data_IF_541831552351
#
_entry.id   IF_541831552351
#
_cell.length_a   1.000
_cell.length_b   1.000
_cell.length_c   1.000
_cell.angle_alpha   90.00
_cell.angle_beta   90.00
_cell.angle_gamma   90.00
#
_symmetry.space_group_name_H-M   'P 1'
#
loop_
_entity.id
_entity.type
_entity.pdbx_description
1 polymer ?
#
# COMPACT_ATOMS: atom_id res chain seq x y z
N UNK A 1 -5.49 1.89 -56.52
CA UNK A 1 -4.21 1.73 -56.38
C UNK A 1 -4.34 0.55 -55.34
N UNK A 2 -3.98 -0.51 -56.08
CA UNK A 2 -4.13 -1.78 -55.30
C UNK A 2 -3.15 -2.03 -54.62
N UNK A 3 -3.12 -2.59 -53.13
CA UNK A 3 -1.85 -2.74 -52.23
C UNK A 3 -1.80 -4.57 -52.60
N UNK A 4 -0.91 -5.30 -52.80
CA UNK A 4 -0.89 -5.88 -53.09
C UNK A 4 -0.62 -7.09 -51.17
N UNK A 5 -1.24 -8.04 -51.44
CA UNK A 5 -1.16 -9.08 -50.05
C UNK A 5 0.09 -9.66 -50.52
N UNK A 6 1.53 -10.03 -49.50
CA UNK A 6 2.04 -10.52 -49.87
C UNK A 6 1.76 -12.30 -48.92
N UNK A 7 1.34 -12.99 -49.81
CA UNK A 7 1.25 -14.53 -49.24
C UNK A 7 2.29 -15.33 -49.40
N UNK A 8 3.31 -15.63 -48.40
CA UNK A 8 4.32 -16.76 -49.39
C UNK A 8 4.24 -17.62 -48.13
N UNK A 9 3.28 -18.66 -48.79
CA UNK A 9 3.05 -20.05 -48.13
C UNK A 9 4.51 -20.68 -47.94
N UNK A 10 4.88 -21.11 -46.95
CA UNK A 10 6.05 -21.92 -46.47
C UNK A 10 5.28 -23.45 -47.03
N UNK A 11 5.89 -23.84 -47.53
CA UNK A 11 5.83 -25.46 -47.91
C UNK A 11 7.21 -26.26 -47.46
N UNK A 12 6.78 -27.05 -46.23
CA UNK A 12 7.67 -27.95 -46.06
C UNK A 12 9.27 -28.28 -45.75
N UNK A 13 9.71 -28.08 -44.76
CA UNK A 13 11.13 -28.15 -44.49
C UNK A 13 10.94 -29.20 -42.98
N UNK A 14 11.12 -30.49 -43.11
CA UNK A 14 11.25 -31.52 -42.22
C UNK A 14 12.19 -30.89 -41.16
N UNK A 15 11.74 -30.80 -39.90
CA UNK A 15 12.88 -30.98 -39.25
C UNK A 15 13.47 -32.10 -38.62
N UNK A 16 14.66 -32.04 -39.76
CA UNK A 16 15.85 -33.16 -38.86
C UNK A 16 16.36 -32.96 -37.53
N UNK A 17 15.72 -33.87 -36.29
CA UNK A 17 16.24 -34.32 -35.17
C UNK A 17 17.68 -33.89 -35.16
N UNK A 18 17.47 -32.68 -34.77
CA UNK A 18 18.62 -32.17 -33.57
C UNK A 18 19.02 -32.48 -32.46
N UNK A 19 19.20 -33.52 -32.16
CA UNK A 19 19.63 -34.30 -31.18
C UNK A 19 20.35 -33.48 -30.38
N UNK A 20 20.34 -32.54 -29.97
CA UNK A 20 21.05 -31.60 -29.20
C UNK A 20 19.86 -31.46 -27.92
N UNK A 21 20.74 -32.30 -26.85
CA UNK A 21 20.12 -32.25 -25.40
C UNK A 21 20.15 -30.28 -25.28
N UNK A 22 19.27 -29.68 -25.19
CA UNK A 22 19.56 -28.41 -24.70
C UNK A 22 20.21 -28.03 -23.61
N UNK A 23 21.11 -27.17 -23.14
CA UNK A 23 22.03 -26.99 -22.38
C UNK A 23 21.36 -26.72 -21.03
N UNK A 24 21.16 -27.57 -20.08
CA UNK A 24 21.10 -27.55 -18.86
C UNK A 24 21.32 -25.98 -19.11
N UNK A 25 19.88 -25.40 -18.42
CA UNK A 25 19.86 -23.75 -18.15
C UNK A 25 20.21 -23.51 -16.80
N UNK A 26 21.28 -23.30 -16.89
CA UNK A 26 22.24 -23.25 -15.34
C UNK A 26 20.68 -22.59 -14.15
N UNK A 27 20.19 -22.32 -13.24
CA UNK A 27 19.13 -22.29 -12.84
C UNK A 27 19.83 -20.67 -12.92
N UNK A 28 19.59 -19.21 -13.03
CA UNK A 28 20.21 -17.96 -12.60
C UNK A 28 20.12 -18.11 -11.26
N UNK A 29 21.24 -17.78 -10.57
CA UNK A 29 21.10 -17.78 -9.36
C UNK A 29 20.36 -16.84 -8.27
N UNK A 30 20.02 -18.10 -7.78
CA UNK A 30 18.29 -17.94 -7.00
C UNK A 30 18.05 -16.57 -6.88
N UNK A 31 17.08 -16.41 -7.31
CA UNK A 31 16.42 -14.99 -6.70
C UNK A 31 16.22 -14.83 -4.82
N UNK A 32 16.85 -15.89 -4.42
CA UNK A 32 17.31 -16.34 -3.02
C UNK A 32 18.02 -15.44 -2.40
N UNK A 33 18.93 -14.89 -3.41
CA UNK A 33 20.03 -13.82 -3.00
C UNK A 33 19.89 -12.37 -3.44
N UNK A 34 18.70 -11.88 -3.90
CA UNK A 34 18.04 -10.75 -4.22
C UNK A 34 18.48 -9.46 -3.34
N UNK A 35 19.21 -8.48 -2.72
CA UNK A 35 19.65 -7.72 -1.75
C UNK A 35 18.11 -6.65 -1.98
N UNK A 36 17.56 -7.11 -0.97
CA UNK A 36 16.07 -6.41 -0.73
C UNK A 36 16.59 -5.34 -0.78
N UNK A 37 17.36 -4.47 0.37
CA UNK A 37 17.68 -3.24 0.29
C UNK A 37 18.62 -2.58 -0.56
N UNK A 38 19.52 -2.93 -0.98
CA UNK A 38 20.08 -2.50 -2.00
C UNK A 38 19.29 -1.93 -3.40
N UNK A 39 17.89 -3.03 -3.30
CA UNK A 39 16.97 -2.69 -4.78
C UNK A 39 15.98 -1.74 -4.26
N UNK A 40 15.79 -1.75 -3.10
CA UNK A 40 14.54 -0.88 -2.15
C UNK A 40 15.26 0.71 -2.68
N UNK A 41 16.61 0.91 -3.12
CA UNK A 41 17.68 2.12 -3.24
C UNK A 41 17.15 2.62 -4.58
N UNK A 42 17.33 1.33 -5.48
CA UNK A 42 16.68 1.76 -6.50
C UNK A 42 15.56 1.91 -6.69
N UNK A 43 14.58 1.49 -6.80
CA UNK A 43 12.77 1.65 -6.50
C UNK A 43 12.50 2.81 -5.77
N UNK A 44 13.16 3.40 -5.01
CA UNK A 44 13.11 4.82 -4.63
C UNK A 44 13.82 5.79 -5.70
N UNK A 45 14.20 5.42 -6.86
CA UNK A 45 14.74 6.31 -7.75
C UNK A 45 13.63 6.26 -8.76
N UNK A 46 12.96 4.85 -9.10
CA UNK A 46 12.10 4.81 -9.94
C UNK A 46 10.57 5.38 -9.49
N UNK A 47 10.23 5.56 -8.16
CA UNK A 47 9.11 6.15 -7.42
C UNK A 47 9.13 7.90 -7.68
N UNK A 48 10.64 8.54 -7.60
CA UNK A 48 11.30 9.97 -8.17
C UNK A 48 10.57 10.28 -8.95
N UNK A 49 10.63 9.35 -10.62
CA UNK A 49 10.19 9.54 -11.82
C UNK A 49 8.62 10.66 -11.87
N UNK A 50 7.93 9.79 -10.73
CA UNK A 50 6.85 9.80 -10.85
C UNK A 50 6.53 11.35 -9.67
N UNK A 51 7.57 12.64 -9.60
CA UNK A 51 7.30 13.52 -8.38
C UNK A 51 7.79 14.70 -9.40
N UNK A 52 6.99 15.91 -9.55
CA UNK A 52 7.87 17.00 -9.55
C UNK A 52 8.31 17.99 -8.84
N UNK A 53 9.30 17.89 -8.86
CA UNK A 53 10.46 18.65 -7.90
C UNK A 53 11.65 19.06 -8.48
N UNK A 54 12.18 20.25 -7.78
CA UNK A 54 13.83 20.46 -8.46
C UNK A 54 13.66 20.87 -9.32
N UNK A 55 13.31 21.62 -10.66
CA UNK A 55 12.81 21.97 -11.92
C UNK A 55 12.43 20.38 -13.16
N UNK A 56 12.03 19.51 -12.18
CA UNK A 56 11.70 18.56 -13.09
C UNK A 56 10.02 18.85 -13.27
N UNK A 57 9.68 18.57 -14.17
CA UNK A 57 8.23 19.11 -14.47
C UNK A 57 7.71 17.57 -15.51
N UNK A 58 6.32 17.19 -15.26
CA UNK A 58 5.72 16.17 -16.15
C UNK A 58 4.51 17.14 -16.43
N UNK A 59 4.89 16.90 -18.19
CA UNK A 59 3.53 17.02 -19.24
C UNK A 59 2.16 16.26 -18.84
N UNK A 60 1.07 16.97 -19.36
CA UNK A 60 -0.09 16.25 -18.97
C UNK A 60 -0.06 15.54 -20.45
N UNK A 61 -0.44 14.57 -21.24
CA UNK A 61 -0.25 13.90 -22.41
C UNK A 61 -1.44 14.02 -22.72
N UNK A 62 -2.74 13.99 -22.13
CA UNK A 62 -4.35 14.18 -22.72
C UNK A 62 -4.05 15.85 -23.11
N UNK A 63 -3.22 16.67 -22.44
CA UNK A 63 -3.53 18.37 -22.69
C UNK A 63 -2.08 19.00 -22.86
N UNK A 64 -1.37 18.89 -23.80
CA UNK A 64 0.02 19.05 -24.54
C UNK A 64 -0.16 20.59 -24.70
N UNK A 65 1.27 20.69 -23.49
CA UNK A 65 1.77 22.23 -22.94
C UNK A 65 1.33 22.20 -21.65
N UNK A 66 0.64 21.64 -20.87
CA UNK A 66 0.00 21.41 -19.30
C UNK A 66 1.24 21.07 -18.80
N UNK A 67 2.10 21.88 -18.02
CA UNK A 67 2.82 20.87 -16.72
C UNK A 67 2.67 20.87 -15.79
N UNK A 68 3.02 19.94 -14.86
CA UNK A 68 2.98 19.53 -13.48
C UNK A 68 2.86 20.84 -12.85
N UNK A 69 2.16 21.57 -11.50
CA UNK A 69 2.67 22.05 -10.38
C UNK A 69 4.14 21.42 -9.55
N UNK A 70 5.10 22.44 -9.34
CA UNK A 70 5.90 21.58 -8.06
C UNK A 70 5.17 20.68 -7.17
N UNK A 71 5.39 19.86 -6.39
CA UNK A 71 5.32 18.94 -5.37
C UNK A 71 4.22 17.83 -6.14
N UNK A 72 3.56 18.02 -7.15
CA UNK A 72 2.77 16.89 -7.50
C UNK A 72 3.48 15.56 -7.92
N UNK A 73 2.76 14.98 -7.32
CA UNK A 73 2.88 13.21 -7.29
C UNK A 73 1.66 12.52 -8.00
N UNK A 74 2.24 11.80 -9.38
CA UNK A 74 1.21 11.20 -10.15
C UNK A 74 0.99 10.03 -9.50
N UNK A 75 0.21 9.39 -9.93
CA UNK A 75 -0.12 7.88 -9.71
C UNK A 75 0.48 7.41 -10.52
N UNK A 76 0.68 7.09 -11.84
CA UNK A 76 2.05 6.38 -12.63
C UNK A 76 1.84 7.50 -14.04
N UNK A 77 2.56 7.44 -14.95
CA UNK A 77 3.02 8.25 -15.96
C UNK A 77 1.96 7.19 -17.03
N UNK A 78 1.03 6.22 -17.14
CA UNK A 78 0.21 6.21 -18.30
C UNK A 78 -0.65 6.87 -18.48
N UNK A 79 -1.68 6.95 -19.57
CA UNK A 79 -2.46 7.55 -19.87
C UNK A 79 -3.82 6.90 -20.73
N UNK A 80 -4.92 7.28 -21.04
CA UNK A 80 -5.68 6.37 -22.01
C UNK A 80 -4.76 5.79 -23.60
N UNK A 81 -4.40 4.04 -23.26
CA UNK A 81 -4.14 3.51 -24.62
C UNK A 81 -5.34 3.78 -25.73
N UNK A 82 -5.31 4.36 -26.68
CA UNK A 82 -6.63 4.42 -27.82
C UNK A 82 -7.30 3.63 -27.86
N UNK A 83 -7.99 2.47 -26.59
CA UNK A 83 -8.74 1.50 -26.47
C UNK A 83 -9.98 1.86 -26.03
N UNK A 84 -11.18 2.20 -26.63
CA UNK A 84 -12.43 2.25 -26.19
C UNK A 84 -12.71 1.94 -24.67
N UNK A 85 -12.74 2.07 -23.85
CA UNK A 85 -13.61 1.90 -22.67
C UNK A 85 -12.64 1.22 -21.34
N UNK A 86 -11.09 1.56 -21.87
CA UNK A 86 -10.40 1.32 -20.93
C UNK A 86 -9.84 2.80 -20.70
N UNK A 87 -10.08 3.47 -19.18
CA UNK A 87 -9.61 3.99 -18.68
C UNK A 87 -8.49 4.04 -17.82
N UNK A 88 -7.22 4.67 -18.56
CA UNK A 88 -5.91 4.14 -17.58
C UNK A 88 -5.37 5.45 -17.23
N UNK A 89 -5.59 6.64 -17.39
CA UNK A 89 -5.48 7.56 -16.99
C UNK A 89 -5.16 8.04 -15.99
N UNK A 90 -3.43 7.51 -15.11
CA UNK A 90 -3.22 8.27 -13.85
C UNK A 90 -2.48 8.94 -14.04
N UNK A 91 -1.74 10.07 -15.05
CA UNK A 91 -1.28 11.16 -14.86
C UNK A 91 -2.22 12.38 -14.03
N UNK A 92 -2.59 12.06 -12.77
CA UNK A 92 -3.12 12.68 -11.76
C UNK A 92 -2.51 12.99 -10.74
N UNK A 93 -2.78 13.68 -9.56
CA UNK A 93 -2.91 13.00 -8.01
C UNK A 93 -3.79 12.64 -7.63
N UNK A 94 -3.60 11.53 -6.86
CA UNK A 94 -4.60 11.31 -5.39
C UNK A 94 -4.18 11.90 -4.49
N UNK A 95 -4.46 12.03 -3.47
CA UNK A 95 -4.41 12.76 -2.19
C UNK A 95 -3.68 11.68 -1.15
N UNK A 96 -4.33 10.26 -1.28
CA UNK A 96 -3.79 9.07 -0.47
C UNK A 96 -2.27 8.61 -1.31
N UNK A 97 -1.78 8.82 -2.23
CA UNK A 97 -0.86 8.25 -3.26
C UNK A 97 0.34 8.98 -2.75
N UNK A 98 -0.05 10.26 -3.00
CA UNK A 98 0.73 11.75 -2.75
C UNK A 98 1.29 11.17 -1.39
N UNK A 99 0.42 11.46 -0.25
CA UNK A 99 0.59 10.99 1.41
C UNK A 99 1.43 10.57 1.58
N UNK A 100 1.42 8.72 1.15
CA UNK A 100 2.28 7.64 1.21
C UNK A 100 3.74 8.01 0.46
N UNK A 101 3.60 8.22 -0.73
CA UNK A 101 4.85 8.56 -1.20
C UNK A 101 5.66 9.73 -0.08
N UNK A 102 5.20 10.85 0.36
CA UNK A 102 5.97 11.74 0.81
C UNK A 102 6.19 11.00 2.16
N UNK A 103 5.90 10.39 2.66
CA UNK A 103 6.01 9.59 3.60
C UNK A 103 6.88 8.31 3.55
N UNK A 104 7.36 8.11 2.40
CA UNK A 104 8.57 6.72 2.32
C UNK A 104 9.51 7.57 1.82
N UNK A 105 9.28 9.12 1.16
CA UNK A 105 10.42 10.09 0.86
C UNK A 105 11.55 10.42 2.17
N UNK A 106 10.24 11.02 3.08
CA UNK A 106 10.60 11.57 4.49
C UNK A 106 11.40 10.28 5.56
N UNK A 107 11.31 8.79 5.50
CA UNK A 107 11.57 7.79 5.59
C UNK A 107 13.09 7.10 5.88
N UNK A 108 13.13 7.06 3.94
CA UNK A 108 13.83 6.54 3.01
C UNK A 108 15.42 7.06 3.20
N UNK A 109 15.59 8.45 4.36
CA UNK A 109 16.25 9.09 4.20
C UNK A 109 17.24 9.57 2.90
N UNK A 110 16.46 9.74 1.86
CA UNK A 110 17.08 10.00 0.02
C UNK A 110 17.92 11.24 0.20
N UNK A 111 19.33 11.03 0.49
CA UNK A 111 20.25 11.72 0.05
C UNK A 111 20.32 12.84 1.48
N UNK A 112 21.46 12.83 2.11
CA UNK A 112 21.91 14.06 2.78
C UNK A 112 22.13 15.21 1.54
N UNK A 113 21.11 16.00 1.76
CA UNK A 113 21.16 17.58 0.90
C UNK A 113 22.03 18.12 1.99
N UNK A 114 23.15 18.89 1.76
CA UNK A 114 23.86 20.19 2.35
C UNK A 114 22.87 20.99 2.98
N UNK A 115 22.20 21.14 3.99
CA UNK A 115 21.64 22.40 4.38
C UNK A 115 19.95 21.88 4.68
N UNK A 116 19.91 20.38 4.78
CA UNK A 116 19.07 19.58 5.76
C UNK A 116 17.03 19.84 5.28
N UNK A 117 16.98 20.29 4.19
CA UNK A 117 15.71 20.31 3.80
C UNK A 117 16.15 20.02 2.07
N UNK A 118 14.67 18.76 1.81
CA UNK A 118 14.42 18.21 1.11
C UNK A 118 13.75 18.78 -0.08
N UNK A 119 13.94 19.51 -1.17
CA UNK A 119 13.07 20.20 -2.17
C UNK A 119 11.37 19.66 -2.38
N UNK A 120 11.94 18.31 -2.57
CA UNK A 120 10.68 17.82 -2.70
C UNK A 120 9.49 17.37 -1.57
N UNK A 121 10.36 17.42 -0.77
CA UNK A 121 8.91 17.19 0.71
C UNK A 121 8.61 18.85 1.15
N UNK A 122 9.38 19.75 0.81
CA UNK A 122 8.90 21.41 0.61
C UNK A 122 7.62 21.69 -0.73
N UNK A 123 8.08 21.25 -1.76
CA UNK A 123 7.09 21.01 -3.12
C UNK A 123 6.19 20.49 -2.97
N UNK A 124 6.09 19.26 -2.24
CA UNK A 124 4.90 18.56 -2.04
C UNK A 124 3.97 19.00 -0.84
N UNK A 125 4.53 20.18 0.25
CA UNK A 125 3.24 20.65 1.06
C UNK A 125 3.06 21.49 0.48
N UNK A 126 3.35 22.69 -0.55
CA UNK A 126 3.23 23.63 -1.25
C UNK A 126 1.74 22.80 -2.25
N UNK A 127 2.16 21.68 -2.63
CA UNK A 127 1.24 21.50 -3.88
C UNK A 127 -0.25 20.81 -2.97
N UNK A 128 0.43 19.98 -1.60
CA UNK A 128 -1.12 19.31 -1.37
C UNK A 128 -2.01 20.47 -0.88
N UNK A 129 -1.05 22.06 0.32
CA UNK A 129 -2.16 23.30 0.04
C UNK A 129 -2.72 24.14 -0.88
N UNK A 130 -2.15 23.69 -2.16
CA UNK A 130 -2.60 24.06 -3.31
C UNK A 130 -3.90 23.41 -3.68
N UNK A 131 -4.04 22.30 -3.53
CA UNK A 131 -5.48 21.11 -3.89
C UNK A 131 -6.31 21.48 -2.65
N UNK A 132 -5.76 21.67 -1.40
CA UNK A 132 -6.85 21.89 -0.41
C UNK A 132 -7.44 23.29 -0.25
N UNK A 133 -6.50 24.52 -1.20
CA UNK A 133 -7.35 25.25 -1.30
C UNK A 133 -7.97 25.78 -2.22
N UNK A 134 -7.76 24.13 -3.24
CA UNK A 134 -8.72 24.57 -4.65
C UNK A 134 -10.15 23.81 -4.24
N UNK A 135 -9.97 22.22 -3.57
CA UNK A 135 -10.72 21.90 -2.51
C UNK A 135 -12.16 22.87 -1.85
N UNK A 136 -11.45 23.31 -1.28
CA UNK A 136 -12.11 24.51 -0.20
C UNK A 136 -12.38 25.47 -0.80
N UNK A 137 -12.40 25.95 -1.57
CA UNK A 137 -12.96 27.38 -2.69
C UNK A 137 -13.79 26.63 -3.94
N UNK A 138 -13.67 25.37 -3.98
CA UNK A 138 -15.36 24.65 -4.44
C UNK A 138 -16.27 24.22 -3.98
N UNK A 139 -17.49 24.60 -4.97
CA UNK A 139 -19.18 24.54 -4.59
C UNK A 139 -19.73 22.94 -4.88
N UNK A 140 -18.51 22.23 -5.71
CA UNK A 140 -19.09 20.46 -5.91
C UNK A 140 -18.32 19.65 -4.86
N UNK A 141 -17.14 20.21 -4.50
CA UNK A 141 -16.43 18.60 -3.61
C UNK A 141 -15.98 19.40 -2.14
N UNK A 142 -15.55 18.53 -1.57
CA UNK A 142 -15.22 18.80 0.06
C UNK A 142 -13.61 18.59 0.27
N UNK A 143 -12.91 18.55 1.24
CA UNK A 143 -11.97 17.76 1.87
C UNK A 143 -11.67 16.93 1.75
N UNK A 144 -12.29 15.98 1.53
CA UNK A 144 -12.48 14.65 1.15
C UNK A 144 -12.35 14.24 0.02
N UNK A 145 -11.97 15.14 -1.16
CA UNK A 145 -11.84 15.23 -2.15
C UNK A 145 -10.70 14.21 -2.75
N UNK A 146 -10.83 13.36 -3.45
CA UNK A 146 -9.62 11.94 -3.57
C UNK A 146 -8.21 12.67 -4.94
N UNK A 147 -8.69 13.24 -5.80
CA UNK A 147 -8.05 13.49 -6.84
C UNK A 147 -8.03 14.81 -7.71
N UNK A 148 -6.64 15.87 -8.04
CA UNK A 148 -6.33 16.67 -8.22
C UNK A 148 -5.65 16.56 -10.04
N UNK A 149 -5.95 17.17 -10.78
CA UNK A 149 -4.83 17.13 -11.71
C UNK A 149 -3.30 17.57 -11.31
N UNK A 150 -2.54 17.52 -12.57
CA UNK A 150 -1.50 18.10 -12.38
C UNK A 150 -0.84 19.37 -11.83
N UNK A 151 -1.98 20.15 -12.02
CA UNK A 151 -2.17 21.53 -11.76
C UNK A 151 -2.62 21.98 -10.46
N UNK A 152 -2.91 20.95 -9.77
CA UNK A 152 -3.60 20.89 -8.27
C UNK A 152 -5.10 21.31 -8.68
N UNK A 153 -5.74 21.49 -9.46
CA UNK A 153 -7.55 21.72 -10.00
C UNK A 153 -8.29 20.71 -9.39
N UNK A 154 -9.21 20.57 -9.26
CA UNK A 154 -10.11 19.60 -8.93
C UNK A 154 -10.78 18.67 -9.96
N UNK A 155 -10.14 17.53 -9.95
CA UNK A 155 -10.85 16.45 -11.09
C UNK A 155 -11.93 15.85 -10.76
N UNK A 156 -13.05 15.68 -11.65
CA UNK A 156 -14.15 14.96 -11.21
C UNK A 156 -14.33 13.49 -11.11
N UNK A 157 -14.13 13.57 -9.50
CA UNK A 157 -13.38 11.63 -8.71
C UNK A 157 -14.69 12.15 -7.34
N UNK A 158 -14.05 10.78 -6.70
CA UNK A 158 -14.95 10.43 -5.49
C UNK A 158 -14.69 11.11 -4.30
N UNK A 159 -15.31 11.35 -3.48
CA UNK A 159 -14.98 11.91 -1.99
C UNK A 159 -14.60 10.47 -1.42
N UNK A 160 -13.19 10.72 -0.25
CA UNK A 160 -12.43 9.72 0.44
C UNK A 160 -12.27 9.99 1.38
N UNK A 161 -12.36 10.06 3.18
CA UNK A 161 -12.36 10.52 4.12
C UNK A 161 -10.97 9.78 4.58
N UNK A 162 -9.93 8.83 4.14
CA UNK A 162 -8.96 8.92 4.35
C UNK A 162 -7.88 9.81 4.02
N UNK A 163 -8.06 10.10 2.78
CA UNK A 163 -7.37 11.11 2.14
C UNK A 163 -6.49 12.53 2.85
N UNK A 164 -7.63 13.19 3.77
CA UNK A 164 -6.84 14.09 4.70
C UNK A 164 -6.46 13.92 6.06
N UNK A 165 -6.90 12.76 6.14
CA UNK A 165 -6.70 12.02 7.83
C UNK A 165 -4.57 11.44 7.26
N UNK A 166 -4.91 10.60 6.17
CA UNK A 166 -3.08 10.17 5.63
C UNK A 166 -2.40 11.22 5.29
N UNK A 167 -2.68 12.66 5.10
CA UNK A 167 -1.70 13.57 4.17
C UNK A 167 -1.37 14.15 5.92
N UNK A 168 -2.53 14.24 6.58
CA UNK A 168 -2.06 15.03 8.02
C UNK A 168 -1.08 14.10 8.36
N UNK A 169 -0.97 12.63 8.55
CA UNK A 169 -0.06 11.66 9.02
C UNK A 169 1.49 11.95 8.08
N UNK A 170 1.30 12.20 7.01
CA UNK A 170 2.58 12.63 6.16
C UNK A 170 3.14 13.90 6.87
N UNK A 171 2.91 14.90 7.24
CA UNK A 171 2.81 16.22 7.47
C UNK A 171 3.54 16.27 8.46
N UNK A 172 3.06 15.02 9.42
CA UNK A 172 3.67 15.36 11.03
C UNK A 172 4.84 14.35 11.08
N UNK A 173 4.77 13.31 9.74
CA UNK A 173 6.14 12.38 9.61
C UNK A 173 7.31 13.42 9.39
N UNK A 174 6.62 14.55 8.50
CA UNK A 174 7.89 15.20 7.80
C UNK A 174 8.27 16.48 8.38
N UNK A 175 7.61 16.93 9.30
CA UNK A 175 7.51 18.36 9.99
C UNK A 175 9.13 18.90 10.18
N UNK A 176 9.77 18.08 10.93
CA UNK A 176 11.05 18.65 11.31
C UNK A 176 11.93 18.56 10.25
N UNK A 177 12.02 18.06 9.11
CA UNK A 177 12.34 17.81 7.71
C UNK A 177 12.44 19.29 6.91
N UNK A 178 11.44 20.55 7.28
CA UNK A 178 10.68 21.34 6.95
C UNK A 178 11.32 22.33 6.95
N UNK A 179 11.83 23.89 6.22
CA UNK A 179 12.33 25.20 6.65
C UNK A 179 10.73 25.81 7.45
N UNK A 180 11.22 26.90 8.52
CA UNK A 180 9.85 26.84 9.20
C UNK A 180 9.21 27.98 8.18
N UNK A 181 9.35 28.58 6.66
CA UNK A 181 7.92 28.83 6.18
C UNK A 181 7.32 27.91 5.64
N UNK A 182 7.71 26.75 5.36
CA UNK A 182 6.88 25.42 4.83
C UNK A 182 6.09 24.99 5.99
N UNK A 183 6.86 25.09 7.25
CA UNK A 183 6.18 24.18 8.45
C UNK A 183 5.19 25.21 8.94
N UNK A 184 4.96 26.58 8.28
CA UNK A 184 3.67 27.40 8.83
C UNK A 184 2.67 26.61 7.97
N UNK A 185 3.21 26.53 6.86
CA UNK A 185 2.15 26.31 5.41
C UNK A 185 1.37 24.89 6.28
N UNK A 186 2.34 23.41 6.44
CA UNK A 186 2.40 22.31 6.85
C UNK A 186 1.24 23.00 8.15
N UNK A 187 1.56 23.40 8.62
CA UNK A 187 0.44 23.61 10.45
C UNK A 187 -1.19 24.14 9.86
N UNK A 188 -1.13 24.73 9.33
CA UNK A 188 -2.68 25.20 8.15
C UNK A 188 -3.30 24.40 7.64
N UNK A 189 -2.43 23.57 6.90
CA UNK A 189 -2.82 22.23 6.38
C UNK A 189 -3.60 21.43 7.20
N UNK A 190 -2.59 20.80 8.11
CA UNK A 190 -2.78 19.70 9.60
C UNK A 190 -4.28 20.12 10.32
N UNK A 191 -4.48 21.74 10.46
CA UNK A 191 -5.33 22.18 11.30
C UNK A 191 -6.51 22.22 10.85
N UNK A 192 -6.29 23.23 9.41
CA UNK A 192 -7.69 22.72 8.21
C UNK A 192 -8.42 21.13 8.12
N UNK A 193 -7.51 20.13 7.95
CA UNK A 193 -7.82 18.77 7.73
C UNK A 193 -8.25 18.14 9.35
N UNK A 194 -7.89 18.33 9.78
CA UNK A 194 -8.54 18.34 11.46
C UNK A 194 -9.45 18.52 11.95
N UNK A 195 -9.91 20.17 11.36
CA UNK A 195 -11.53 20.41 11.56
C UNK A 195 -12.15 19.91 11.15
N UNK A 196 -12.13 19.44 9.49
CA UNK A 196 -12.77 18.70 8.61
C UNK A 196 -12.93 17.65 9.49
N UNK A 197 -12.08 16.69 9.70
CA UNK A 197 -12.16 15.15 10.03
C UNK A 197 -13.48 15.27 11.30
N UNK A 198 -12.91 16.23 12.42
CA UNK A 198 -14.22 16.04 13.30
C UNK A 198 -15.05 16.46 13.05
N UNK A 199 -15.93 16.63 11.47
CA UNK A 199 -17.40 16.99 11.28
C UNK A 199 -17.64 15.86 10.40
N UNK A 200 -16.77 15.06 10.13
CA UNK A 200 -17.12 13.94 8.85
C UNK A 200 -16.54 12.61 9.32
N UNK A 201 -15.81 12.33 10.59
CA UNK A 201 -15.19 10.98 10.61
C UNK A 201 -16.49 9.85 11.13
N UNK A 202 -17.68 10.03 11.42
CA UNK A 202 -18.69 9.36 11.31
C UNK A 202 -19.55 9.22 10.22
N UNK A 203 -19.15 9.57 9.03
CA UNK A 203 -20.08 9.74 8.18
C UNK A 203 -19.88 8.41 7.27
N UNK A 204 -20.44 7.93 6.01
CA UNK A 204 -19.80 7.10 5.35
C UNK A 204 -18.99 7.93 4.27
N UNK A 205 -18.24 7.01 3.94
CA UNK A 205 -17.25 7.32 2.93
C UNK A 205 -16.94 6.36 1.50
N UNK A 206 -16.63 6.85 0.50
CA UNK A 206 -16.01 6.16 -0.52
C UNK A 206 -14.77 5.01 -0.10
N UNK A 207 -15.01 3.92 -0.52
CA UNK A 207 -13.82 2.90 -0.18
C UNK A 207 -12.57 3.02 -0.83
N UNK A 208 -11.44 2.12 0.17
CA UNK A 208 -10.52 2.40 -0.75
C UNK A 208 -9.97 2.58 -2.24
N UNK A 209 -10.66 1.43 -2.63
CA UNK A 209 -10.77 0.86 -4.05
C UNK A 209 -11.49 2.32 -4.80
N UNK A 210 -12.60 2.80 -4.30
CA UNK A 210 -13.30 3.79 -4.98
C UNK A 210 -14.29 3.07 -5.58
N UNK A 211 -15.03 2.18 -5.22
CA UNK A 211 -15.74 1.09 -5.69
C UNK A 211 -17.67 1.04 -4.85
N UNK A 212 -17.53 1.28 -3.49
CA UNK A 212 -18.45 1.72 -2.39
C UNK A 212 -18.60 2.41 -1.84
N UNK A 213 -19.81 3.29 -1.33
CA UNK A 213 -19.96 4.04 -0.14
C UNK A 213 -20.28 3.69 0.71
N UNK A 214 -19.87 3.63 2.26
CA UNK A 214 -20.04 2.61 3.34
C UNK A 214 -19.67 3.26 4.48
N UNK A 215 -19.44 3.04 5.64
CA UNK A 215 -18.16 2.73 6.84
C UNK A 215 -17.08 1.99 6.89
N UNK A 216 -15.99 2.72 5.88
CA UNK A 216 -14.82 1.83 5.90
C UNK A 216 -14.05 1.60 6.84
N UNK A 217 -13.80 0.53 6.97
CA UNK A 217 -12.45 -0.10 8.10
C UNK A 217 -11.24 0.85 8.05
N UNK A 218 -10.59 1.11 6.76
CA UNK A 218 -9.32 1.67 5.98
C UNK A 218 -9.90 2.92 6.89
N UNK A 219 -10.72 3.50 6.09
CA UNK A 219 -10.88 4.93 6.75
C UNK A 219 -10.92 5.20 7.98
N UNK A 220 -11.67 4.54 8.81
CA UNK A 220 -12.03 4.36 10.37
C UNK A 220 -10.31 4.44 10.78
N UNK A 221 -9.63 3.60 10.34
CA UNK A 221 -8.32 3.46 10.97
C UNK A 221 -7.31 4.13 10.59
N UNK A 222 -7.53 4.74 9.63
CA UNK A 222 -6.30 6.03 9.23
C UNK A 222 -6.57 7.02 9.88
N UNK A 223 -8.39 7.35 10.15
CA UNK A 223 -8.95 8.95 10.89
C UNK A 223 -7.77 8.13 12.69
N UNK A 224 -7.91 6.96 12.51
CA UNK A 224 -8.11 6.83 14.15
C UNK A 224 -6.63 7.22 14.19
N UNK A 225 -5.60 6.46 13.60
CA UNK A 225 -4.35 7.12 13.68
C UNK A 225 -3.82 8.36 13.75
N UNK A 226 -4.33 8.84 12.59
CA UNK A 226 -4.25 10.60 12.50
C UNK A 226 -4.32 11.31 13.83
N UNK A 227 -5.63 11.04 14.45
CA UNK A 227 -6.37 11.42 15.79
C UNK A 227 -5.25 10.79 17.14
N UNK A 228 -4.81 10.29 16.95
CA UNK A 228 -3.55 9.74 18.17
C UNK A 228 -2.58 10.12 17.91
N UNK A 229 -2.01 10.61 16.78
CA UNK A 229 -0.65 11.17 16.37
C UNK A 229 -0.92 12.70 16.90
N UNK A 230 -1.37 13.82 16.25
CA UNK A 230 -1.93 14.81 16.75
C UNK A 230 -2.08 15.04 18.36
N UNK A 231 -3.07 14.51 19.00
CA UNK A 231 -3.36 14.39 20.59
C UNK A 231 -1.89 14.26 21.26
N UNK A 232 -0.53 14.05 20.37
CA UNK A 232 0.73 14.16 20.94
C UNK A 232 1.32 15.68 21.16
N UNK A 233 0.51 16.26 19.59
CA UNK A 233 0.73 17.70 19.41
C UNK A 233 2.52 18.25 18.81
N UNK A 234 2.87 17.46 18.42
CA UNK A 234 4.21 17.21 18.16
C UNK A 234 4.64 18.86 17.07
N UNK A 235 3.95 18.96 16.67
CA UNK A 235 3.83 20.14 15.65
C UNK A 235 3.21 21.50 16.18
N UNK A 236 2.54 21.58 17.79
CA UNK A 236 2.17 22.53 18.05
C UNK A 236 1.06 23.24 17.46
N UNK A 237 0.39 22.51 17.01
CA UNK A 237 -1.15 23.17 16.44
C UNK A 237 -1.75 23.01 18.12
N UNK A 238 -3.41 24.23 18.05
CA UNK A 238 -4.27 23.73 19.07
C UNK A 238 -5.28 22.77 18.55
N UNK A 239 -5.01 21.56 19.75
CA UNK A 239 -6.18 20.00 19.32
C UNK A 239 -7.01 20.53 20.47
N UNK A 240 -8.24 20.22 19.41
CA UNK A 240 -9.65 20.62 19.95
C UNK A 240 -10.19 19.06 21.23
N UNK A 241 -10.77 19.49 21.67
CA UNK A 241 -11.22 18.47 22.94
C UNK A 241 -12.01 17.24 22.11
N UNK A 242 -12.82 17.16 21.02
CA UNK A 242 -13.37 16.80 20.04
C UNK A 242 -12.90 15.61 19.84
N UNK A 243 -11.13 15.87 19.41
CA UNK A 243 -10.38 14.73 19.50
C UNK A 243 -10.74 13.67 20.34
N UNK A 244 -10.78 13.36 21.28
CA UNK A 244 -10.37 12.24 22.56
C UNK A 244 -12.18 11.84 21.99
N UNK A 245 -12.98 12.55 21.94
CA UNK A 245 -14.21 12.11 22.02
C UNK A 245 -13.74 10.91 20.32
N UNK A 246 -13.72 11.51 19.01
CA UNK A 246 -13.31 11.14 18.05
C UNK A 246 -12.46 9.78 18.40
N UNK A 247 -11.32 9.55 18.77
CA UNK A 247 -10.65 8.19 18.85
C UNK A 247 -11.62 7.37 19.38
N UNK A 248 -12.31 7.57 20.97
CA UNK A 248 -13.17 6.82 21.57
C UNK A 248 -14.07 6.06 20.85
N UNK A 249 -14.51 6.74 19.52
CA UNK A 249 -16.21 6.72 19.07
C UNK A 249 -15.15 5.58 17.86
N UNK A 250 -14.24 5.93 17.31
CA UNK A 250 -13.39 5.12 16.15
C UNK A 250 -12.92 3.59 16.57
N UNK A 251 -12.49 4.02 17.85
CA UNK A 251 -11.91 2.49 18.50
C UNK A 251 -13.17 1.63 18.67
N UNK A 252 -14.33 2.22 19.27
CA UNK A 252 -15.62 1.32 19.37
C UNK A 252 -15.79 0.88 17.77
N UNK A 253 -16.24 2.02 16.84
CA UNK A 253 -16.36 1.88 15.59
C UNK A 253 -16.23 0.10 15.10
N UNK A 254 -14.82 0.70 14.95
CA UNK A 254 -13.81 -0.34 14.26
C UNK A 254 -14.01 -2.26 14.56
N UNK A 255 -14.37 -1.91 16.11
CA UNK A 255 -14.57 -3.37 16.98
C UNK A 255 -15.86 -3.81 15.93
N UNK A 256 -16.89 -2.94 15.68
CA UNK A 256 -18.25 -3.25 14.93
C UNK A 256 -18.04 -3.88 13.31
N UNK A 257 -16.78 -3.90 13.17
CA UNK A 257 -16.31 -4.80 11.98
C UNK A 257 -16.52 -5.85 12.05
N UNK A 258 -15.72 -6.35 13.38
CA UNK A 258 -16.19 -8.58 13.38
C UNK A 258 -17.24 -8.94 13.77
N UNK A 259 -17.40 -9.57 12.34
CA UNK A 259 -18.71 -10.81 11.96
C UNK A 259 -18.29 -12.00 12.79
N UNK A 260 -17.33 -12.13 13.85
CA UNK A 260 -16.77 -13.49 14.13
C UNK A 260 -15.77 -14.44 13.71
N UNK A 261 -15.95 -13.81 12.09
CA UNK A 261 -14.68 -14.86 11.62
C UNK A 261 -13.68 -14.12 10.55
N UNK A 262 -14.20 -12.86 10.64
CA UNK A 262 -13.59 -11.61 9.65
C UNK A 262 -13.78 -10.43 10.30
N UNK A 263 -12.81 -9.54 10.04
CA UNK A 263 -13.05 -8.15 9.80
C UNK A 263 -13.93 -7.82 8.05
N UNK A 264 -15.54 -7.22 8.14
CA UNK A 264 -15.82 -6.91 7.58
C UNK A 264 -14.90 -5.49 7.03
N UNK A 265 -14.93 -5.14 5.48
CA UNK A 265 -14.31 -3.95 5.23
C UNK A 265 -15.01 -2.72 5.18
N UNK A 266 -15.80 -3.12 4.74
CA UNK A 266 -17.47 -1.66 4.57
C UNK A 266 -18.24 -2.06 5.36
N UNK A 267 -18.99 -1.57 6.35
CA UNK A 267 -20.37 -2.06 6.93
C UNK A 267 -21.62 -1.37 5.95
N UNK A 268 -22.71 -1.30 6.02
CA UNK A 268 -23.62 -0.18 5.44
C UNK A 268 -23.41 0.14 4.45
N UNK A 269 -22.93 -0.76 3.27
CA UNK A 269 -22.77 -0.86 1.42
C UNK A 269 -23.95 -1.36 0.87
N UNK A 270 -24.12 -0.99 -0.10
CA UNK A 270 -24.47 -1.91 -1.14
C UNK A 270 -24.28 -3.33 -1.15
N UNK A 271 -25.02 -4.42 -1.29
CA UNK A 271 -24.22 -5.96 -1.27
C UNK A 271 -23.72 -6.17 -2.20
N UNK A 272 -22.33 -6.73 -1.94
CA UNK A 272 -21.70 -7.55 -3.11
C UNK A 272 -21.05 -8.61 -2.43
N UNK A 273 -21.22 -10.27 -2.87
CA UNK A 273 -20.75 -10.94 -2.91
C UNK A 273 -19.40 -11.23 -2.59
N UNK A 274 -18.01 -11.55 -1.96
CA UNK A 274 -17.18 -11.68 -1.74
C UNK A 274 -16.20 -10.40 -0.69
N UNK A 275 -17.01 -9.44 -1.11
CA UNK A 275 -16.39 -7.99 -0.61
C UNK A 275 -15.90 -8.06 1.18
N UNK A 276 -16.10 -8.84 1.85
CA UNK A 276 -16.17 -8.88 3.11
C UNK A 276 -14.82 -8.76 3.55
N UNK A 277 -14.15 -9.78 3.02
CA UNK A 277 -12.97 -10.13 3.32
C UNK A 277 -11.90 -9.54 2.27
N UNK A 278 -11.02 -8.54 2.72
CA UNK A 278 -10.45 -7.47 1.62
C UNK A 278 -8.84 -7.12 2.41
N UNK A 279 -8.27 -6.92 1.51
CA UNK A 279 -6.89 -6.95 1.66
C UNK A 279 -6.18 -5.45 2.44
N UNK A 280 -7.39 -4.35 2.31
CA UNK A 280 -7.66 -3.48 2.88
C UNK A 280 -7.43 -3.10 4.76
N UNK A 281 -7.80 -4.37 5.21
CA UNK A 281 -8.23 -4.52 6.38
C UNK A 281 -6.66 -5.17 6.86
N UNK A 282 -5.88 -5.42 6.11
CA UNK A 282 -4.62 -5.71 6.17
C UNK A 282 -3.31 -4.82 5.76
N UNK A 283 -4.05 -3.68 4.91
CA UNK A 283 -3.06 -2.47 4.98
C UNK A 283 -3.28 -1.25 5.91
N UNK A 284 -4.53 -1.87 6.66
CA UNK A 284 -4.33 -0.95 7.99
C UNK A 284 -3.87 -1.13 8.91
N UNK A 285 -2.45 -2.09 9.31
CA UNK A 285 -1.50 -2.38 10.09
C UNK A 285 -0.43 -1.79 9.23
N UNK A 286 -0.08 -1.12 8.14
CA UNK A 286 0.36 0.00 7.59
C UNK A 286 0.42 1.35 7.43
N UNK A 287 -0.72 1.36 7.49
CA UNK A 287 -1.20 3.25 7.14
C UNK A 287 -2.43 3.61 8.41
N UNK A 288 -2.92 2.81 8.76
CA UNK A 288 -4.09 3.04 9.94
C UNK A 288 -3.62 2.86 11.56
N UNK A 289 -2.24 2.10 11.54
CA UNK A 289 -1.64 2.27 12.77
C UNK A 289 -2.37 0.64 13.68
N UNK A 290 -2.99 -0.02 12.87
CA UNK A 290 -3.70 -1.44 13.42
C UNK A 290 -2.80 -2.24 14.11
N UNK A 291 -3.02 -2.53 15.21
CA UNK A 291 -1.66 -3.84 16.03
C UNK A 291 -1.79 -4.55 15.28
N UNK A 292 -0.54 -5.43 14.97
CA UNK A 292 -0.19 -6.70 13.80
C UNK A 292 -0.68 -7.62 14.72
N UNK A 293 -0.68 -7.64 15.63
CA UNK A 293 -0.67 -8.69 16.66
C UNK A 293 -2.70 -9.03 17.39
N UNK A 294 -3.27 -8.21 16.65
CA UNK A 294 -4.74 -8.55 16.58
C UNK A 294 -4.66 -9.78 16.14
N UNK A 295 -5.58 -10.78 16.87
CA UNK A 295 -6.07 -12.05 16.22
C UNK A 295 -7.27 -11.96 15.43
N UNK A 296 -7.75 -11.59 15.79
CA UNK A 296 -9.04 -11.09 14.22
C UNK A 296 -8.94 -10.73 13.58
N UNK A 297 -7.83 -9.62 13.17
CA UNK A 297 -6.90 -9.45 12.11
C UNK A 297 -6.23 -10.40 11.42
N UNK A 298 -6.02 -11.36 12.40
CA UNK A 298 -5.26 -12.43 11.70
C UNK A 298 -6.07 -13.95 11.13
N UNK A 299 -7.15 -13.91 11.40
CA UNK A 299 -7.89 -14.66 11.30
C UNK A 299 -8.20 -13.90 9.62
N UNK A 300 -8.50 -12.59 9.52
CA UNK A 300 -8.98 -12.22 8.47
C UNK A 300 -7.46 -12.49 7.56
N UNK A 301 -6.60 -12.38 7.78
CA UNK A 301 -5.60 -12.53 6.50
C UNK A 301 -5.14 -13.95 6.70
N UNK A 302 -5.80 -15.25 7.24
CA UNK A 302 -5.41 -16.37 7.25
C UNK A 302 -6.55 -16.68 5.75
N UNK A 303 -7.29 -15.96 6.10
CA UNK A 303 -8.26 -16.34 5.13
C UNK A 303 -8.46 -15.39 3.58
N UNK A 304 -7.84 -14.29 3.55
CA UNK A 304 -7.20 -14.21 2.25
C UNK A 304 -6.37 -14.58 1.85
N UNK A 305 -5.27 -14.70 2.67
CA UNK A 305 -4.15 -15.95 2.21
C UNK A 305 -5.03 -17.38 1.24
N UNK A 306 -5.29 -18.07 1.93
CA UNK A 306 -6.06 -19.09 1.51
C UNK A 306 -7.06 -18.96 0.21
N UNK A 307 -7.48 -17.82 -0.16
CA UNK A 307 -8.22 -17.60 -1.39
C UNK A 307 -7.39 -17.66 -2.30
N UNK A 308 -5.75 -17.01 -1.89
CA UNK A 308 -5.49 -17.05 -3.28
C UNK A 308 -4.39 -17.63 -3.36
N UNK A 309 -4.32 -18.59 -2.68
CA UNK A 309 -2.96 -19.43 -2.48
C UNK A 309 -3.21 -20.67 -2.50
N UNK A 310 -4.27 -20.86 -2.25
CA UNK A 310 -5.12 -22.70 -2.04
C UNK A 310 -5.97 -22.68 -3.13
N UNK A 311 -5.13 -23.75 -4.23
CA UNK A 311 -5.55 -24.61 -5.38
C UNK A 311 -6.84 -24.80 -5.48
N UNK A 312 -7.37 -25.38 -3.62
CA UNK A 312 -9.09 -25.80 -3.85
C UNK A 312 -9.94 -24.31 -3.94
N UNK A 313 -9.61 -22.83 -3.99
CA UNK A 313 -10.25 -22.43 -3.64
C UNK A 313 -10.68 -21.32 -5.02
N UNK A 314 -11.63 -20.99 -5.42
CA UNK A 314 -12.37 -20.40 -6.67
C UNK A 314 -11.46 -19.29 -6.75
N UNK A 315 -11.23 -18.50 -6.03
CA UNK A 315 -10.00 -17.27 -6.32
C UNK A 315 -8.60 -17.47 -6.50
N UNK A 316 -8.15 -18.77 -6.26
CA UNK A 316 -6.96 -19.41 -6.36
C UNK A 316 -6.46 -18.63 -7.89
N UNK A 317 -5.12 -17.83 -7.71
CA UNK A 317 -4.05 -17.35 -8.55
C UNK A 317 -3.59 -18.76 -8.89
N UNK A 318 -3.27 -19.29 -10.26
CA UNK A 318 -2.71 -19.95 -10.76
C UNK A 318 -0.67 -19.83 -11.19
N UNK A 319 -0.64 -18.88 -10.92
CA UNK A 319 0.73 -18.08 -10.79
C UNK A 319 0.97 -18.53 -9.82
N UNK A 320 0.34 -18.24 -8.16
CA UNK A 320 0.91 -18.13 -7.12
C UNK A 320 1.55 -20.09 -7.05
N UNK A 321 1.01 -20.98 -7.35
CA UNK A 321 1.88 -22.55 -7.75
C UNK A 321 2.63 -22.77 -8.64
N UNK A 322 2.83 -21.71 -9.67
CA UNK A 322 4.10 -22.06 -10.53
C UNK A 322 4.86 -20.77 -10.08
N UNK A 323 4.48 -19.99 -8.75
CA UNK A 323 6.12 -19.26 -8.07
C UNK A 323 6.73 -20.69 -7.03
N UNK A 324 5.34 -20.87 -5.97
CA UNK A 324 6.12 -22.05 -5.29
C UNK A 324 6.71 -22.97 -5.81
N UNK A 325 6.63 -23.23 -6.54
CA UNK A 325 7.68 -24.21 -7.64
C UNK A 325 9.16 -23.85 -7.68
N UNK A 326 9.23 -22.48 -7.40
CA UNK A 326 10.23 -21.74 -7.79
C UNK A 326 11.20 -20.90 -6.55
N UNK A 327 10.11 -21.40 -5.07
CA UNK A 327 10.72 -20.82 -3.95
C UNK A 327 10.23 -18.77 -4.20
N UNK A 328 9.23 -18.92 -4.63
CA UNK A 328 8.64 -17.71 -4.71
C UNK A 328 7.31 -17.48 -3.90
N UNK A 329 6.94 -16.67 -3.44
CA UNK A 329 5.85 -16.40 -2.36
C UNK A 329 4.69 -16.14 -2.97
N UNK A 330 3.27 -15.88 -2.39
CA UNK A 330 2.18 -15.74 -3.06
C UNK A 330 2.24 -14.44 -2.87
N UNK A 331 1.40 -14.02 -4.35
CA UNK A 331 1.12 -12.83 -4.62
C UNK A 331 -0.68 -12.58 -4.35
N UNK A 332 -0.85 -11.50 -3.94
CA UNK A 332 -2.30 -11.00 -3.13
C UNK A 332 -3.10 -10.17 -4.06
N UNK A 333 -4.47 -10.44 -4.27
CA UNK A 333 -5.31 -9.54 -5.16
C UNK A 333 -6.17 -8.38 -4.08
N UNK A 334 -7.03 -7.46 -4.35
CA UNK A 334 -7.91 -6.53 -3.27
C UNK A 334 -9.04 -7.21 -2.58
N UNK A 335 -9.51 -8.62 -2.83
CA UNK A 335 -10.89 -9.09 -2.27
C UNK A 335 -11.05 -10.28 -3.52
N UNK A 336 -11.53 -11.20 -2.51
CA UNK A 336 -12.33 -12.13 -3.44
C UNK A 336 -13.50 -12.31 -4.58
N UNK A 337 -13.65 -12.52 -5.89
CA UNK A 337 -14.31 -11.99 -6.34
C UNK A 337 -14.13 -10.97 -6.82
N UNK A 338 -12.66 -9.83 -7.08
CA UNK A 338 -12.71 -9.15 -7.72
C UNK A 338 -12.40 -9.08 -9.53
N UNK A 339 -13.01 -8.38 -10.05
CA UNK A 339 -13.47 -8.12 -11.62
C UNK A 339 -12.55 -7.31 -11.72
N UNK A 340 -11.60 -6.32 -11.21
CA UNK A 340 -10.65 -5.39 -12.05
C UNK A 340 -9.61 -5.81 -12.70
N UNK A 341 -9.76 -5.40 -13.64
CA UNK A 341 -8.69 -5.63 -15.01
C UNK A 341 -8.32 -3.99 -15.63
N UNK A 342 -7.23 -3.67 -15.17
CA UNK A 342 -6.83 -2.29 -15.83
C UNK A 342 -6.50 -2.73 -17.40
N UNK A 343 -6.46 -3.52 -18.12
CA UNK A 343 -6.22 -3.90 -19.43
C UNK A 343 -7.59 -4.05 -20.35
N UNK A 344 -8.78 -4.09 -19.38
CA UNK A 344 -9.93 -4.62 -20.02
C UNK A 344 -11.41 -3.80 -19.39
N UNK A 345 -12.05 -3.23 -20.33
CA UNK A 345 -13.06 -2.09 -19.61
C UNK A 345 -14.16 -3.20 -19.29
N UNK A 346 -14.07 -4.71 -19.49
CA UNK A 346 -15.30 -5.76 -19.24
C UNK A 346 -14.77 -7.09 -19.03
N UNK A 347 -13.96 -7.02 -17.79
CA UNK A 347 -13.17 -8.34 -17.97
C UNK A 347 -14.55 -9.58 -17.59
N UNK A 348 -14.41 -10.53 -18.06
CA UNK A 348 -15.16 -11.90 -18.18
C UNK A 348 -14.41 -13.03 -16.61
N UNK A 349 -13.28 -12.68 -16.51
CA UNK A 349 -12.07 -13.02 -15.81
C UNK A 349 -11.87 -12.37 -14.21
N UNK A 350 -12.07 -12.95 -13.42
CA UNK A 350 -11.76 -12.41 -11.51
C UNK A 350 -10.55 -11.52 -11.77
N UNK A 351 -10.32 -10.90 -11.12
CA UNK A 351 -9.11 -10.57 -10.35
C UNK A 351 -7.87 -10.67 -10.62
N UNK A 352 -6.77 -9.54 -10.48
CA UNK A 352 -5.41 -9.76 -10.73
C UNK A 352 -4.84 -9.94 -9.03
N UNK A 353 -3.60 -10.53 -8.92
CA UNK A 353 -2.97 -9.94 -8.38
C UNK A 353 -1.90 -8.55 -8.00
N UNK A 354 -1.82 -7.73 -6.83
CA UNK A 354 -1.47 -6.15 -7.17
C UNK A 354 -0.05 -6.31 -6.32
N UNK A 355 0.47 -5.47 -7.00
CA UNK A 355 2.01 -5.34 -6.39
C UNK A 355 1.80 -4.44 -4.71
N UNK A 356 0.95 -3.94 -5.00
CA UNK A 356 1.08 -3.25 -3.02
C UNK A 356 0.11 -3.99 -2.48
N UNK A 357 -0.81 -4.60 -2.96
CA UNK A 357 -1.73 -5.93 -2.06
C UNK A 357 -0.40 -6.52 -1.12
N UNK A 358 0.63 -6.66 -2.22
CA UNK A 358 1.44 -8.27 -1.79
C UNK A 358 2.15 -7.34 -0.84
N UNK A 359 2.79 -6.28 -1.04
CA UNK A 359 3.78 -5.72 -0.52
C UNK A 359 3.33 -5.26 1.06
N UNK A 360 2.16 -4.98 1.31
CA UNK A 360 1.19 -4.91 2.30
C UNK A 360 1.10 -5.71 2.89
N UNK A 361 0.50 -6.86 2.49
CA UNK A 361 0.95 -8.04 3.12
C UNK A 361 2.17 -9.20 3.79
N UNK A 362 3.26 -8.54 2.76
CA UNK A 362 4.31 -8.86 3.26
C UNK A 362 4.97 -7.66 4.77
N UNK A 363 4.32 -6.82 4.40
CA UNK A 363 4.76 -5.37 5.18
C UNK A 363 4.21 -5.96 6.66
N UNK A 364 2.80 -6.24 6.77
CA UNK A 364 2.03 -6.91 7.90
C UNK A 364 2.90 -7.79 8.70
N UNK A 365 3.64 -8.90 7.72
CA UNK A 365 4.28 -9.95 8.19
C UNK A 365 5.65 -9.49 9.31
N UNK A 366 5.92 -8.77 8.26
CA UNK A 366 7.35 -8.02 9.28
C UNK A 366 7.17 -7.23 10.28
N UNK A 367 6.02 -6.71 10.93
CA UNK A 367 5.48 -6.21 11.75
C UNK A 367 5.40 -6.86 13.02
N UNK A 368 4.38 -7.73 12.43
CA UNK A 368 4.10 -8.75 13.35
C UNK A 368 5.60 -9.88 14.05
N UNK A 369 6.25 -9.82 13.36
CA UNK A 369 7.49 -10.66 13.54
C UNK A 369 8.23 -10.33 14.60
N UNK A 370 8.34 -8.08 13.89
CA UNK A 370 9.15 -7.76 14.82
C UNK A 370 8.12 -7.46 16.48
N UNK A 371 7.40 -7.35 16.33
CA UNK A 371 6.11 -7.31 17.59
C UNK A 371 6.57 -8.65 18.76
N UNK A 372 6.36 -9.86 17.34
CA UNK A 372 6.78 -10.95 18.22
C UNK A 372 7.55 -10.99 19.08
N UNK A 373 9.17 -10.93 18.02
CA UNK A 373 10.01 -10.65 18.77
C UNK A 373 10.35 -9.58 19.79
N UNK A 374 9.69 -8.58 20.10
CA UNK A 374 9.68 -7.58 21.07
C UNK A 374 9.21 -7.91 22.59
N UNK A 375 7.96 -9.14 21.87
CA UNK A 375 7.06 -9.12 23.49
C UNK A 375 7.85 -10.66 23.80
N UNK A 376 8.46 -11.85 23.02
CA UNK A 376 8.78 -13.31 23.30
C UNK A 376 7.26 -13.71 23.06
N UNK A 377 6.43 -13.85 22.80
CA UNK A 377 5.71 -14.47 22.75
C UNK A 377 4.57 -14.10 21.50
N UNK A 378 3.77 -15.45 21.16
CA UNK A 378 2.98 -15.53 19.72
C UNK A 378 1.50 -14.94 20.20
N UNK A 379 1.36 -14.03 19.59
CA UNK A 379 0.06 -13.95 19.89
C UNK A 379 -1.07 -15.02 19.22
N UNK A 380 -1.18 -16.37 19.95
CA UNK A 380 -2.02 -17.39 19.62
C UNK A 380 -3.29 -17.55 20.84
N UNK A 381 -4.61 -17.35 19.76
CA UNK A 381 -5.57 -18.01 20.22
C UNK A 381 -6.73 -18.94 19.63
N UNK A 382 -7.79 -19.05 19.06
CA UNK A 382 -8.67 -20.10 18.63
C UNK A 382 -8.54 -19.03 17.20
N UNK A 383 -8.57 -17.41 17.43
CA UNK A 383 -9.08 -17.25 15.96
C UNK A 383 -7.63 -16.76 14.70
N UNK A 384 -6.45 -16.87 15.97
CA UNK A 384 -4.98 -16.48 15.23
C UNK A 384 -4.11 -18.01 14.72
N UNK A 385 -4.87 -18.88 15.66
CA UNK A 385 -3.88 -20.28 14.99
C UNK A 385 -4.07 -21.02 13.43
N UNK A 386 -5.37 -20.60 12.71
CA UNK A 386 -5.31 -20.99 11.80
C UNK A 386 -3.81 -20.15 10.73
N UNK A 387 -3.75 -18.81 10.96
CA UNK A 387 -2.82 -18.12 10.82
C UNK A 387 -1.49 -18.58 10.58
N UNK A 388 -1.19 -18.77 11.63
CA UNK A 388 0.05 -19.45 12.08
C UNK A 388 0.17 -20.62 12.13
N UNK A 389 -0.55 -21.27 11.70
CA UNK A 389 -0.64 -23.16 11.14
C UNK A 389 -0.17 -23.29 9.23
N UNK A 390 -0.97 -22.15 8.86
CA UNK A 390 -0.68 -22.03 7.52
C UNK A 390 1.12 -21.71 7.13
N UNK A 391 1.67 -21.25 8.61
CA UNK A 391 3.73 -20.99 8.47
C UNK A 391 3.42 -22.39 9.14
N UNK A 392 3.11 -23.44 9.35
CA UNK A 392 3.80 -24.26 9.95
C UNK A 392 4.17 -24.10 11.69
N UNK A 393 3.40 -23.28 12.32
CA UNK A 393 3.42 -23.02 13.95
C UNK A 393 2.54 -23.36 14.25
N UNK A 394 2.84 -23.23 15.51
CA UNK A 394 1.13 -23.72 16.72
C UNK A 394 2.17 -23.39 18.55
N UNK A 395 1.44 -24.11 19.06
CA UNK A 395 1.26 -23.92 20.39
C UNK A 395 2.85 -24.37 21.09
N UNK A 396 3.40 -25.28 20.39
CA UNK A 396 4.74 -25.56 20.73
C UNK A 396 5.93 -24.80 20.11
N UNK A 397 5.30 -23.83 18.93
CA UNK A 397 6.62 -22.98 18.48
C UNK A 397 7.68 -21.93 19.45
N UNK A 398 8.35 -21.37 18.99
CA UNK A 398 9.41 -20.59 20.05
C UNK A 398 7.96 -18.88 18.82
N UNK A 399 8.72 -17.96 20.42
CA UNK A 399 8.73 -17.09 19.29
C UNK A 399 9.73 -16.04 18.39
N UNK A 400 10.77 -16.80 18.28
CA UNK A 400 11.86 -16.93 17.66
C UNK A 400 11.82 -17.70 16.31
N UNK A 401 11.35 -18.67 16.77
CA UNK A 401 10.88 -19.51 15.54
C UNK A 401 9.75 -19.35 14.07
N UNK A 402 8.72 -18.12 15.35
CA UNK A 402 7.61 -17.55 14.71
C UNK A 402 7.93 -16.15 14.17
N UNK A 403 8.81 -15.88 14.67
CA UNK A 403 9.34 -14.33 13.99
C UNK A 403 10.31 -14.78 12.48
N UNK A 404 11.36 -15.59 12.36
CA UNK A 404 11.90 -16.87 11.29
C UNK A 404 11.32 -16.76 10.22
N UNK A 405 10.06 -17.35 10.69
CA UNK A 405 8.88 -17.78 9.46
C UNK A 405 8.35 -16.50 8.91
N UNK A 406 7.60 -16.16 9.56
CA UNK A 406 7.21 -14.80 9.36
C UNK A 406 7.91 -13.88 8.15
N UNK A 407 9.18 -13.91 8.47
CA UNK A 407 10.15 -13.05 7.77
C UNK A 407 10.67 -13.87 7.10
N UNK A 408 10.87 -15.02 6.64
CA UNK A 408 10.84 -15.95 5.44
C UNK A 408 10.01 -15.57 4.64
N UNK A 409 8.65 -15.84 4.84
CA UNK A 409 7.15 -15.79 4.33
C UNK A 409 7.26 -14.28 3.21
N UNK A 410 7.46 -13.14 4.08
CA UNK A 410 7.23 -12.18 3.26
C UNK A 410 8.49 -12.00 2.54
N UNK A 411 10.15 -12.17 2.79
CA UNK A 411 11.02 -12.46 1.85
C UNK A 411 10.49 -12.70 0.65
N UNK A 412 10.14 -13.74 0.52
CA UNK A 412 9.92 -14.65 -0.99
C UNK A 412 8.47 -14.13 -1.35
N UNK A 413 7.78 -12.98 -1.20
CA UNK A 413 6.30 -12.17 -1.48
C UNK A 413 7.10 -11.62 -2.17
N UNK A 414 7.93 -11.04 -1.17
CA UNK A 414 8.35 -9.40 -2.37
C UNK A 414 9.80 -9.84 -3.02
N UNK A 415 10.20 -10.63 -3.21
CA UNK A 415 10.71 -11.53 -4.53
C UNK A 415 10.17 -11.91 -5.49
N UNK A 416 8.32 -12.42 -5.34
CA UNK A 416 7.59 -12.50 -6.46
C UNK A 416 7.31 -11.28 -7.14
N UNK A 417 7.16 -10.09 -6.26
CA UNK A 417 7.38 -8.50 -6.92
C UNK A 417 8.61 -8.41 -8.06
N UNK A 418 9.57 -8.71 -7.36
CA UNK A 418 10.49 -8.11 -8.10
C UNK A 418 10.72 -9.19 -9.38
N UNK A 419 10.33 -10.91 -9.36
CA UNK A 419 10.48 -11.33 -10.42
C UNK A 419 9.42 -11.16 -11.48
N UNK A 420 8.40 -10.28 -11.46
CA UNK A 420 7.07 -10.45 -12.21
C UNK A 420 7.50 -8.90 -12.55
N UNK A 421 7.91 -8.29 -12.20
CA UNK A 421 8.54 -7.16 -13.04
C UNK A 421 9.34 -6.71 -13.74
N UNK A 422 9.00 -5.86 -14.79
CA UNK A 422 9.66 -5.43 -15.73
C UNK A 422 10.48 -4.85 -15.73
N UNK A 423 11.46 -5.01 -15.99
CA UNK A 423 13.04 -4.01 -16.17
C UNK A 423 12.79 -3.55 -14.24
N UNK A 424 12.34 -4.18 -13.45
CA UNK A 424 12.55 -3.36 -12.02
C UNK A 424 11.07 -2.35 -11.79
N UNK A 425 10.49 -2.05 -13.24
CA UNK A 425 9.12 -1.20 -13.22
C UNK A 425 8.18 -2.08 -12.59
N UNK A 426 7.60 -1.20 -11.33
CA UNK A 426 6.35 -1.93 -10.74
C UNK A 426 5.00 -1.28 -11.12
N UNK A 427 4.11 -2.71 -11.82
CA UNK A 427 2.88 -2.47 -12.34
C UNK A 427 1.51 -2.06 -10.68
N UNK A 428 0.86 -2.09 -11.36
CA UNK A 428 -0.40 -2.17 -10.74
C UNK A 428 -0.92 -3.37 -10.02
N UNK A 429 -0.61 -4.05 -11.38
CA UNK A 429 -1.36 -5.79 -11.57
C UNK A 429 -0.28 -6.25 -12.15
N UNK A 430 -0.38 -7.93 -11.52
CA UNK A 430 0.17 -8.72 -12.37
C UNK A 430 -0.71 -10.22 -13.06
N UNK A 431 -0.60 -10.75 -13.92
CA UNK A 431 -2.17 -11.48 -14.51
C UNK A 431 -1.49 -12.87 -13.58
N UNK A 432 -2.53 -12.95 -13.35
CA UNK A 432 -2.94 -14.13 -12.52
C UNK A 432 -3.04 -15.40 -12.32
N UNK A 433 -2.22 -15.96 -13.76
CA UNK A 433 -2.17 -17.01 -14.54
C UNK A 433 -0.71 -17.23 -15.18
N UNK A 434 0.03 -16.17 -15.30
CA UNK A 434 1.26 -16.00 -16.08
C UNK A 434 2.27 -15.30 -15.70
N UNK A 435 1.73 -14.18 -14.77
CA UNK A 435 2.17 -13.27 -13.63
C UNK A 435 3.17 -11.82 -14.79
N UNK A 436 2.65 -12.38 -15.87
CA UNK A 436 2.80 -10.52 -16.29
C UNK A 436 2.67 -9.69 -16.00
N UNK A 437 3.22 -8.29 -15.79
CA UNK A 437 2.45 -7.02 -15.42
C UNK A 437 1.24 -6.34 -16.17
N UNK A 438 0.37 -6.63 -15.62
CA UNK A 438 -0.99 -5.46 -16.52
C UNK A 438 -1.08 -4.10 -15.60
N UNK A 439 -2.27 -3.55 -15.91
CA UNK A 439 -2.78 -2.35 -15.77
C UNK A 439 -1.62 -0.98 -15.85
N UNK A 440 -2.05 -0.21 -15.04
CA UNK A 440 -1.08 1.24 -15.50
C UNK A 440 0.97 0.49 -14.75
N UNK A 441 1.89 0.70 -15.70
CA UNK A 441 2.83 0.60 -14.96
C UNK A 441 3.41 1.82 -14.41
N UNK A 442 4.41 1.10 -13.53
CA UNK A 442 5.27 2.75 -12.72
C UNK A 442 4.39 2.96 -11.90
N UNK A 443 3.55 2.62 -11.19
CA UNK A 443 2.67 2.53 -10.18
C UNK A 443 2.93 3.81 -9.04
N UNK A 444 3.01 4.55 -8.39
CA UNK A 444 3.92 5.08 -7.84
C UNK A 444 3.55 4.50 -6.37
N UNK A 445 2.37 4.20 -5.80
CA UNK A 445 1.95 3.55 -4.24
C UNK A 445 2.42 2.06 -4.40
N UNK A 446 3.02 1.40 -5.68
CA UNK A 446 3.77 0.50 -5.61
C UNK A 446 4.61 0.00 -5.02
N UNK A 447 5.55 1.21 -6.10
CA UNK A 447 7.14 1.17 -4.70
C UNK A 447 7.06 1.95 -3.84
N UNK A 448 6.05 2.40 -3.14
CA UNK A 448 5.85 3.12 -1.79
C UNK A 448 5.63 2.15 -0.72
N UNK A 449 4.68 1.31 -1.11
CA UNK A 449 4.47 0.03 -0.37
C UNK A 449 5.74 -1.00 -0.70
N UNK A 450 6.45 -1.22 -1.72
CA UNK A 450 7.40 -2.35 -1.49
C UNK A 450 9.09 -1.77 -0.60
N UNK A 451 8.83 -0.27 -0.59
CA UNK A 451 10.05 0.88 0.33
C UNK A 451 9.46 0.42 1.39
N UNK A 452 8.53 0.22 2.29
CA UNK A 452 7.57 0.24 3.69
C UNK A 452 7.92 -0.79 3.91
N UNK A 453 7.70 -1.68 3.14
CA UNK A 453 7.41 -3.61 3.52
C UNK A 453 9.30 -3.96 3.51
N UNK A 454 10.56 -3.55 2.94
CA UNK A 454 11.97 -3.30 3.06
C UNK A 454 12.16 -2.34 4.66
N UNK A 455 11.46 -1.50 4.87
CA UNK A 455 11.95 -0.44 5.80
C UNK A 455 11.30 -0.81 6.98
N UNK A 456 10.15 -2.17 7.19
CA UNK A 456 9.74 -2.49 7.77
C UNK A 456 10.80 -4.07 8.31
N UNK A 457 10.80 -4.63 7.26
CA UNK A 457 11.63 -5.86 7.37
C UNK A 457 13.28 -5.37 7.64
N UNK A 458 13.97 -4.27 7.63
CA UNK A 458 14.72 -3.70 8.42
C UNK A 458 15.35 -3.39 9.80
N UNK A 459 13.65 -3.00 10.34
CA UNK A 459 13.55 -2.45 11.32
C UNK A 459 13.83 -3.51 12.43
N UNK A 460 15.20 -3.08 13.13
CA UNK A 460 15.20 -4.11 14.00
C UNK A 460 14.42 -4.63 15.39
N UNK A 461 14.15 -5.72 15.73
CA UNK A 461 12.71 -5.74 17.30
C UNK A 461 13.36 -4.55 17.99
N UNK A 462 12.45 -4.07 19.07
CA UNK A 462 12.82 -3.21 20.15
C UNK A 462 13.63 -3.70 20.84
N UNK A 463 14.65 -3.27 21.79
CA UNK A 463 15.23 -3.97 22.56
C UNK A 463 14.30 -4.68 23.86
N UNK A 464 13.75 -5.67 24.13
CA UNK A 464 13.26 -5.90 24.88
C UNK A 464 13.51 -5.02 26.10
N UNK A 465 12.79 -4.48 27.00
CA UNK A 465 12.44 -3.45 28.01
C UNK A 465 12.86 -4.07 28.88
N UNK A 466 14.42 -3.87 29.72
CA UNK A 466 14.75 -4.60 30.71
C UNK A 466 14.08 -4.33 32.07
N UNK A 467 13.64 -5.77 32.52
CA UNK A 467 12.69 -5.44 33.56
C UNK A 467 13.40 -5.25 34.26
N UNK A 468 12.87 -3.59 35.16
CA UNK A 468 13.61 -3.71 36.62
C UNK A 468 13.64 -4.27 37.51
N UNK A 469 15.27 -4.79 38.16
CA UNK A 469 14.95 -5.99 39.12
C UNK A 469 14.20 -5.42 40.88
N UNK A 470 13.03 -6.00 40.45
CA UNK A 470 12.06 -5.65 41.87
C UNK A 470 13.09 -5.53 42.82
N UNK A 471 13.42 -4.92 43.62
CA UNK A 471 14.32 -4.59 45.01
C UNK A 471 12.95 -5.24 46.21
N UNK A 472 13.77 -6.46 46.35
CA UNK A 472 13.34 -7.29 47.44
C UNK A 472 13.85 -6.79 48.67
N UNK A 473 12.80 -5.28 49.03
CA UNK A 473 12.66 -4.86 50.37
C UNK A 473 13.21 -6.24 51.57
N UNK A 474 13.62 -6.39 52.09
CA UNK A 474 13.75 -7.58 53.27
C UNK A 474 12.90 -6.83 54.22
N UNK A 475 12.23 -7.43 55.26
CA UNK A 475 11.78 -6.94 56.10
C UNK A 475 12.58 -6.68 57.21
N UNK A 476 12.69 -5.03 58.02
CA UNK A 476 13.35 -4.89 58.75
C UNK A 476 12.51 -5.41 60.42
N UNK A 477 13.24 -6.34 60.86
CA UNK A 477 13.26 -6.31 62.17
C UNK A 477 13.24 -5.02 63.26
#
# INVERSE_FOLDING_TARGET
>A
MTVALWSQSMTGANPAHIGATAPAVKPRPAFAQTDLVALSRYFSLLMMRNITSDGYVIEDPASPGVFSAPGCVIAAPSYPANTPGVDQDYVFNWVRDGAITAIEIALAGLLPVPGGVLPSLVDYVNFAALCQGNAKNSATVTLGHACFTITGEVRPWSEQNDGPAIQSIAILTLFDQLDGATQTIAKQLVETNLSYLLEVYQNKTTNLWEEYEGYSFFARAVQLRFFREISTNTIGIAVPAGVADAISWLENQLATHWNGQLYVSILDAAEQAGYDANIDIVSSVCYGGIEPTDTKLLATAAILRRQWADPSSSNYYPINGADAAKGLGPLFGRYPGDHYDGDVAAPVVGGHPWALCTANFAEFQYRLANAIAASGAIPLDQFSEPFFAELGLGASSSAADASAALRASSDVMLRAIVYHSDHYELSEQFDGTVGYEKSVRNLTWSYASFLSAVRARSAAAPAAAKSKPRNSRGPRS
#
